data_IF_642810046426
#
_entry.id   IF_642810046426
#
_cell.length_a   1.000
_cell.length_b   1.000
_cell.length_c   1.000
_cell.angle_alpha   90.00
_cell.angle_beta   90.00
_cell.angle_gamma   90.00
#
_symmetry.space_group_name_H-M   'P 1'
#
loop_
_entity.id
_entity.type
_entity.pdbx_description
1 polymer ?
#
# COMPACT_ATOMS: atom_id res chain seq x y z
N UNK A 1 -27.53 -44.04 -8.95
CA UNK A 1 -28.48 -42.31 -9.37
C UNK A 1 -28.05 -41.60 -9.00
N UNK A 2 -27.06 -40.42 -9.84
CA UNK A 2 -26.36 -39.02 -9.25
C UNK A 2 -27.81 -38.31 -9.13
N UNK A 3 -27.99 -37.92 -8.31
CA UNK A 3 -28.72 -36.58 -7.93
C UNK A 3 -28.14 -35.52 -8.52
N UNK A 4 -28.86 -34.05 -8.82
CA UNK A 4 -27.80 -32.90 -9.32
C UNK A 4 -28.28 -31.91 -8.06
N UNK A 5 -28.84 -32.45 -6.39
CA UNK A 5 -28.81 -31.41 -5.43
C UNK A 5 -28.48 -32.53 -4.38
N UNK A 6 -28.08 -31.80 -3.46
CA UNK A 6 -27.79 -32.26 -2.28
C UNK A 6 -29.08 -32.66 -1.38
N UNK A 7 -28.14 -34.14 -0.63
CA UNK A 7 -29.45 -34.91 0.40
C UNK A 7 -29.19 -34.42 1.42
N UNK A 8 -30.37 -34.15 1.93
CA UNK A 8 -30.52 -34.00 3.26
C UNK A 8 -31.34 -35.12 4.31
N UNK A 9 -30.79 -35.49 4.78
CA UNK A 9 -31.45 -36.91 5.55
C UNK A 9 -32.03 -35.82 7.13
N UNK A 10 -32.73 -36.40 7.18
CA UNK A 10 -33.57 -35.82 8.62
C UNK A 10 -32.94 -36.10 9.96
N UNK A 11 -31.94 -37.40 9.37
CA UNK A 11 -31.08 -37.56 10.94
C UNK A 11 -29.62 -36.43 11.20
N UNK A 12 -29.57 -35.93 9.53
CA UNK A 12 -28.35 -34.73 9.77
C UNK A 12 -29.50 -33.02 10.36
N UNK A 13 -30.80 -33.75 10.87
CA UNK A 13 -31.22 -32.46 11.66
C UNK A 13 -31.56 -32.52 13.10
N UNK A 14 -31.65 -33.36 12.88
CA UNK A 14 -32.07 -34.22 14.44
C UNK A 14 -30.73 -34.28 15.49
N UNK A 15 -29.60 -33.74 14.91
CA UNK A 15 -28.17 -33.97 15.71
C UNK A 15 -27.90 -31.97 15.35
N UNK A 16 -27.13 -31.59 16.43
CA UNK A 16 -26.86 -30.34 16.45
C UNK A 16 -25.42 -30.27 17.13
N UNK A 17 -24.41 -29.93 16.64
CA UNK A 17 -23.00 -29.70 16.92
C UNK A 17 -22.94 -27.89 16.95
N UNK A 18 -22.54 -27.59 18.81
CA UNK A 18 -23.15 -25.73 18.25
C UNK A 18 -21.51 -25.78 17.60
N UNK A 19 -21.29 -24.60 17.25
CA UNK A 19 -20.26 -23.56 16.58
C UNK A 19 -20.04 -24.22 15.39
N UNK A 20 -20.32 -25.24 15.08
CA UNK A 20 -20.02 -25.93 13.50
C UNK A 20 -21.07 -25.44 12.13
N UNK A 21 -20.87 -25.50 10.67
CA UNK A 21 -21.58 -25.62 9.65
C UNK A 21 -21.87 -26.92 8.94
N UNK A 22 -22.55 -26.86 8.25
CA UNK A 22 -22.93 -27.94 7.34
C UNK A 22 -22.43 -28.01 6.25
N UNK A 23 -21.16 -28.71 5.71
CA UNK A 23 -20.71 -28.94 4.33
C UNK A 23 -21.02 -30.25 3.98
N UNK A 24 -20.66 -30.28 2.27
CA UNK A 24 -20.96 -31.51 1.37
C UNK A 24 -19.62 -31.91 0.90
N UNK A 25 -19.32 -33.43 1.93
CA UNK A 25 -18.37 -33.78 1.78
C UNK A 25 -18.23 -34.13 0.16
N UNK A 26 -17.11 -35.15 -0.16
CA UNK A 26 -16.75 -35.83 -1.40
C UNK A 26 -17.62 -36.79 -1.99
N UNK A 27 -18.07 -37.51 -0.94
CA UNK A 27 -19.35 -38.29 -1.38
C UNK A 27 -20.87 -38.06 -1.51
N UNK A 28 -20.79 -36.89 -1.27
CA UNK A 28 -21.64 -36.27 -1.53
C UNK A 28 -22.79 -36.08 -0.35
N UNK A 29 -22.26 -36.56 0.72
CA UNK A 29 -23.13 -36.30 2.17
C UNK A 29 -22.57 -34.60 2.89
N UNK A 30 -23.66 -34.74 3.80
CA UNK A 30 -23.59 -33.53 4.63
C UNK A 30 -22.93 -33.86 5.70
N UNK A 31 -21.87 -33.34 6.45
CA UNK A 31 -20.61 -33.63 7.62
C UNK A 31 -20.79 -31.70 8.69
N UNK A 32 -20.72 -31.91 10.02
CA UNK A 32 -20.16 -30.94 10.77
C UNK A 32 -18.85 -30.50 10.59
N UNK A 33 -18.44 -29.27 9.72
CA UNK A 33 -17.36 -28.71 9.90
C UNK A 33 -16.89 -27.71 10.93
N UNK A 34 -15.59 -26.97 11.35
CA UNK A 34 -15.31 -25.90 11.45
C UNK A 34 -15.20 -25.20 10.40
N UNK A 35 -16.23 -23.57 10.24
CA UNK A 35 -16.43 -22.71 9.44
C UNK A 35 -14.63 -22.08 8.76
N UNK A 36 -13.78 -22.35 9.56
CA UNK A 36 -12.60 -21.88 9.56
C UNK A 36 -11.61 -22.77 8.61
N UNK A 37 -12.02 -23.84 8.47
CA UNK A 37 -11.42 -25.02 7.54
C UNK A 37 -11.91 -25.22 5.85
N UNK A 38 -12.71 -24.29 5.80
CA UNK A 38 -13.43 -23.82 4.76
C UNK A 38 -13.57 -22.14 4.05
N UNK A 39 -12.60 -21.81 4.77
CA UNK A 39 -12.61 -20.62 4.20
C UNK A 39 -10.75 -19.91 3.79
N UNK A 40 -10.42 -20.05 2.77
CA UNK A 40 -9.36 -18.80 2.25
C UNK A 40 -9.73 -17.06 2.30
N UNK A 41 -9.43 -17.19 3.67
CA UNK A 41 -9.01 -15.37 4.06
C UNK A 41 -7.60 -15.29 3.53
N UNK A 42 -7.39 -14.30 2.37
CA UNK A 42 -5.92 -13.79 2.35
C UNK A 42 -6.03 -12.62 3.35
N UNK A 43 -5.00 -12.61 3.67
CA UNK A 43 -4.42 -11.23 4.18
C UNK A 43 -3.42 -10.86 3.45
N UNK A 44 -3.21 -9.02 3.25
CA UNK A 44 -2.18 -8.30 2.48
C UNK A 44 -1.08 -8.76 3.12
N UNK A 45 -0.64 -9.14 4.45
CA UNK A 45 0.31 -9.34 4.97
C UNK A 45 1.24 -10.73 5.42
N UNK A 46 -0.29 -11.74 5.14
CA UNK A 46 -0.19 -13.27 5.83
C UNK A 46 -0.12 -13.13 7.27
N UNK A 47 -0.60 -12.37 7.85
CA UNK A 47 -0.83 -12.63 9.10
C UNK A 47 -2.60 -13.69 9.33
N UNK A 48 -2.51 -13.80 10.26
CA UNK A 48 -3.76 -14.51 10.46
C UNK A 48 -4.74 -13.85 11.00
N UNK A 49 -6.11 -13.97 10.65
CA UNK A 49 -7.34 -13.23 11.09
C UNK A 49 -7.95 -13.82 12.30
N UNK A 50 -7.91 -15.25 12.05
CA UNK A 50 -7.99 -15.97 13.22
C UNK A 50 -7.56 -16.03 14.62
N UNK A 51 -8.09 -15.66 16.06
CA UNK A 51 -7.88 -15.66 17.05
C UNK A 51 -8.53 -14.98 17.98
N UNK A 52 -8.04 -14.39 19.54
CA UNK A 52 -8.59 -13.76 20.26
C UNK A 52 -8.57 -11.98 20.11
N UNK A 53 -9.15 -11.59 20.26
CA UNK A 53 -9.07 -10.28 20.49
C UNK A 53 -9.73 -9.41 18.95
N UNK A 54 -9.41 -8.47 19.02
CA UNK A 54 -9.61 -7.11 17.78
C UNK A 54 -8.47 -6.86 16.63
N UNK A 55 -8.52 -6.59 15.78
CA UNK A 55 -7.52 -6.25 14.65
C UNK A 55 -7.14 -4.82 15.27
N UNK A 56 -6.46 -4.47 15.95
CA UNK A 56 -5.79 -3.69 16.61
C UNK A 56 -4.49 -2.50 15.72
N UNK A 57 -5.73 -1.55 14.91
CA UNK A 57 -4.42 -1.06 13.94
C UNK A 57 -4.39 0.54 14.56
N UNK A 58 -4.51 0.76 15.87
CA UNK A 58 -4.95 1.98 16.79
C UNK A 58 -3.25 2.65 16.93
N UNK A 59 -2.30 1.61 17.21
CA UNK A 59 -0.61 2.24 17.89
C UNK A 59 -0.05 2.00 16.07
N UNK A 60 -0.65 1.52 15.34
CA UNK A 60 -0.39 1.60 13.57
C UNK A 60 -0.28 2.73 13.33
N UNK A 61 0.92 4.04 13.46
CA UNK A 61 1.18 5.03 12.42
C UNK A 61 1.45 4.15 11.43
N UNK A 62 0.83 5.40 10.30
CA UNK A 62 1.49 4.51 9.14
C UNK A 62 3.20 4.95 9.13
N UNK A 63 3.99 4.48 9.74
CA UNK A 63 5.34 4.61 9.88
C UNK A 63 6.01 3.72 8.54
N UNK A 64 5.35 3.25 7.88
CA UNK A 64 5.58 2.60 6.35
C UNK A 64 5.10 4.02 5.02
N UNK A 65 4.29 5.06 5.61
CA UNK A 65 4.02 5.67 4.40
C UNK A 65 5.42 7.11 4.96
N UNK A 66 6.80 6.82 5.70
CA UNK A 66 7.22 7.58 5.72
C UNK A 66 9.25 6.96 5.45
N UNK A 67 9.80 7.91 4.62
CA UNK A 67 11.20 7.26 4.18
C UNK A 67 12.19 8.66 4.98
N UNK A 68 13.48 7.90 4.96
CA UNK A 68 14.73 8.86 4.84
C UNK A 68 14.95 8.50 3.87
N UNK A 69 15.68 9.79 3.25
CA UNK A 69 16.72 9.19 1.78
C UNK A 69 17.77 10.62 2.18
N UNK A 70 19.12 10.14 1.85
CA UNK A 70 20.07 10.80 1.78
C UNK A 70 20.30 12.04 0.69
N UNK A 71 20.61 12.77 0.37
CA UNK A 71 20.84 13.22 -0.98
C UNK A 71 22.18 13.19 -0.80
N UNK A 72 22.89 13.04 -2.80
CA UNK A 72 22.09 12.91 -3.35
C UNK A 72 21.24 11.84 -4.02
N UNK A 73 20.07 11.83 -4.34
CA UNK A 73 18.99 10.75 -4.60
C UNK A 73 18.32 11.11 -5.95
N UNK A 74 17.65 9.78 -6.27
CA UNK A 74 16.71 9.85 -7.68
C UNK A 74 15.10 9.57 -6.86
N UNK A 75 14.54 10.14 -7.41
CA UNK A 75 12.83 9.63 -7.37
C UNK A 75 12.50 8.23 -7.69
N UNK A 76 11.74 7.70 -6.72
CA UNK A 76 11.40 5.95 -7.00
C UNK A 76 10.21 6.02 -7.03
N UNK A 77 9.17 5.31 -7.76
CA UNK A 77 7.82 5.18 -7.97
C UNK A 77 6.90 4.61 -6.47
N UNK A 78 8.22 3.74 -5.82
CA UNK A 78 8.23 3.52 -4.42
C UNK A 78 7.56 4.38 -3.05
N UNK A 79 7.90 6.06 -3.59
CA UNK A 79 7.78 6.76 -3.00
C UNK A 79 6.50 7.47 -2.78
N UNK A 80 5.51 7.31 -3.80
CA UNK A 80 4.05 7.41 -4.33
C UNK A 80 3.71 7.38 -3.55
N UNK A 81 2.39 8.57 -2.46
CA UNK A 81 1.82 8.70 -1.32
C UNK A 81 2.31 8.91 0.16
N UNK A 82 3.71 8.99 0.05
CA UNK A 82 4.66 8.75 1.12
C UNK A 82 4.96 10.23 1.77
N UNK A 83 5.75 10.54 2.68
CA UNK A 83 6.36 11.71 3.04
C UNK A 83 7.40 10.73 3.32
N UNK A 84 8.71 11.98 2.02
CA UNK A 84 10.32 11.85 2.20
C UNK A 84 10.82 12.84 2.78
N UNK A 85 11.57 12.17 3.89
CA UNK A 85 12.53 13.13 4.85
C UNK A 85 14.44 13.27 3.95
N UNK A 86 14.44 14.29 3.68
CA UNK A 86 15.88 14.52 2.75
C UNK A 86 16.70 14.95 3.96
N UNK A 87 17.75 14.33 4.17
CA UNK A 87 18.97 14.52 5.46
C UNK A 87 20.15 14.89 4.09
N UNK A 88 20.93 15.66 4.47
CA UNK A 88 22.44 15.98 3.78
C UNK A 88 21.94 16.59 2.72
N UNK A 89 23.29 17.24 1.37
CA UNK A 89 22.88 18.42 0.76
C UNK A 89 23.48 17.62 -0.48
N UNK A 90 22.61 17.87 -1.51
CA UNK A 90 23.09 17.68 -3.32
C UNK A 90 21.77 17.40 -3.84
N UNK A 91 21.49 17.23 -4.95
CA UNK A 91 20.46 16.92 -6.31
C UNK A 91 19.57 15.82 -5.76
N UNK A 92 18.38 16.44 -5.71
CA UNK A 92 17.42 15.16 -6.34
C UNK A 92 17.18 15.34 -7.69
N UNK A 93 17.35 14.02 -8.20
CA UNK A 93 16.93 13.84 -9.73
C UNK A 93 15.85 13.14 -9.87
N UNK A 94 14.70 13.71 -10.84
CA UNK A 94 14.21 12.74 -11.20
C UNK A 94 14.12 12.35 -12.26
N UNK A 95 14.00 11.13 -12.51
CA UNK A 95 14.30 10.48 -13.42
C UNK A 95 13.24 10.00 -14.67
N UNK A 96 13.49 10.14 -15.95
CA UNK A 96 12.55 10.15 -17.16
C UNK A 96 12.10 8.38 -17.49
N UNK A 97 12.05 7.72 -16.21
CA UNK A 97 12.10 6.79 -16.62
C UNK A 97 11.21 5.89 -15.37
N UNK A 98 10.64 7.18 -14.26
CA UNK A 98 9.83 6.50 -13.09
C UNK A 98 8.10 6.27 -13.58
N UNK A 99 7.61 5.05 -13.25
CA UNK A 99 6.34 4.52 -14.55
C UNK A 99 4.73 4.93 -13.94
N UNK A 100 4.77 5.60 -12.75
CA UNK A 100 3.65 6.37 -11.39
C UNK A 100 3.27 7.22 -12.26
N UNK A 101 2.23 7.48 -13.35
CA UNK A 101 1.36 8.66 -13.86
C UNK A 101 0.74 9.39 -13.39
N UNK A 102 1.00 9.07 -11.66
CA UNK A 102 -0.02 10.48 -10.87
C UNK A 102 1.28 10.32 -9.52
N UNK A 103 2.30 10.21 -9.65
CA UNK A 103 3.16 10.31 -8.55
C UNK A 103 3.47 11.98 -7.99
N UNK A 104 2.93 11.38 -6.78
CA UNK A 104 2.76 11.87 -5.51
C UNK A 104 3.31 12.07 -4.35
N UNK A 105 4.17 12.89 -3.61
CA UNK A 105 4.75 13.03 -2.17
C UNK A 105 4.66 13.70 -1.69
N UNK A 106 4.95 14.05 -0.46
CA UNK A 106 5.55 15.08 0.51
C UNK A 106 7.02 15.18 0.93
N UNK A 107 7.82 15.94 0.13
CA UNK A 107 8.91 15.97 0.87
C UNK A 107 9.32 17.01 2.00
N UNK A 108 10.17 16.37 3.16
CA UNK A 108 10.34 17.87 4.16
C UNK A 108 12.08 17.26 4.24
N UNK A 109 12.69 18.68 4.18
CA UNK A 109 13.74 18.89 4.23
C UNK A 109 14.18 18.84 5.54
N UNK A 110 15.67 17.89 6.14
CA UNK A 110 15.92 18.30 7.57
C UNK A 110 17.37 19.52 7.97
N UNK A 111 17.26 19.09 9.47
CA UNK A 111 18.27 20.33 9.57
C UNK A 111 19.81 20.32 8.69
N UNK A 112 20.62 20.50 8.25
CA UNK A 112 21.58 20.72 7.52
C UNK A 112 21.52 20.27 6.00
N UNK A 113 20.02 20.33 5.60
CA UNK A 113 19.79 19.89 4.16
C UNK A 113 19.43 21.08 3.23
N UNK A 114 20.36 20.69 2.23
CA UNK A 114 19.99 21.49 0.71
C UNK A 114 19.39 20.97 -0.20
N UNK A 115 18.41 20.86 -0.76
CA UNK A 115 17.89 20.54 -1.95
C UNK A 115 18.44 20.84 -3.21
N UNK A 116 18.94 20.80 -4.43
CA UNK A 116 18.65 21.48 -5.78
C UNK A 116 17.87 20.36 -6.18
N UNK A 117 17.87 20.83 -7.97
CA UNK A 117 16.37 20.02 -8.94
C UNK A 117 17.45 19.51 -9.99
N UNK A 118 17.20 18.42 -10.58
CA UNK A 118 17.38 17.94 -11.67
C UNK A 118 16.39 16.53 -12.18
N UNK A 119 16.10 16.98 -13.77
CA UNK A 119 15.27 16.53 -14.03
C UNK A 119 15.70 16.08 -15.68
N UNK A 120 14.92 14.72 -16.06
CA UNK A 120 15.60 14.30 -17.05
C UNK A 120 14.54 13.60 -17.95
N UNK A 121 14.69 13.99 -19.35
CA UNK A 121 13.29 13.91 -20.35
C UNK A 121 13.08 12.25 -20.54
N UNK A 122 11.66 11.87 -20.59
CA UNK A 122 10.97 12.96 -21.27
C UNK A 122 10.23 14.33 -19.92
N UNK A 123 10.46 14.19 -18.76
CA UNK A 123 9.82 14.66 -17.91
C UNK A 123 10.12 16.16 -17.69
N UNK A 124 9.44 17.33 -17.58
CA UNK A 124 9.37 18.70 -17.56
C UNK A 124 9.24 19.25 -16.25
N UNK A 125 9.85 20.27 -15.70
CA UNK A 125 9.02 21.04 -14.83
C UNK A 125 7.97 21.55 -15.38
N UNK A 126 6.41 21.69 -14.65
CA UNK A 126 5.27 22.82 -15.25
C UNK A 126 5.59 23.80 -14.92
N UNK A 127 6.16 24.54 -14.00
CA UNK A 127 6.59 25.90 -13.83
C UNK A 127 7.90 26.51 -13.59
N UNK A 128 8.76 25.88 -14.55
CA UNK A 128 10.61 26.13 -15.13
C UNK A 128 11.12 25.41 -13.25
N UNK A 129 12.18 25.57 -13.66
CA UNK A 129 12.98 24.85 -12.64
C UNK A 129 12.89 25.45 -11.41
N UNK A 130 12.33 24.98 -10.17
CA UNK A 130 11.96 25.36 -8.54
C UNK A 130 13.47 25.45 -8.29
N UNK A 131 12.98 26.25 -7.41
CA UNK A 131 14.80 26.91 -6.20
C UNK A 131 14.50 26.07 -5.51
N UNK A 132 16.15 26.34 -4.99
CA UNK A 132 16.85 25.46 -4.12
C UNK A 132 15.88 25.30 -2.94
N UNK A 133 15.64 24.10 -2.19
CA UNK A 133 15.29 24.08 -1.00
C UNK A 133 16.00 23.78 0.37
N UNK A 134 16.01 24.70 1.06
CA UNK A 134 17.11 24.87 2.07
C UNK A 134 16.05 23.76 3.47
N UNK A 135 16.75 23.89 4.80
CA UNK A 135 16.83 23.27 5.49
C UNK A 135 15.23 23.41 6.16
N UNK A 136 14.57 22.56 6.95
CA UNK A 136 13.59 22.60 7.57
C UNK A 136 12.10 23.28 6.78
N UNK A 137 11.76 23.30 5.82
CA UNK A 137 10.89 23.32 4.37
C UNK A 137 10.41 21.87 4.08
N UNK A 138 8.87 22.12 3.67
CA UNK A 138 8.26 21.11 3.40
C UNK A 138 7.85 21.34 2.00
N UNK A 139 8.15 20.42 0.92
CA UNK A 139 7.01 20.77 -0.58
C UNK A 139 6.44 19.55 -1.25
N UNK A 140 5.52 20.03 -1.89
CA UNK A 140 4.84 18.82 -2.55
C UNK A 140 5.06 18.49 -3.80
N UNK A 141 5.45 17.31 -4.00
CA UNK A 141 5.98 16.68 -5.35
C UNK A 141 4.23 16.18 -6.43
N UNK A 142 4.13 16.43 -7.49
CA UNK A 142 3.19 15.72 -8.18
C UNK A 142 3.61 15.71 -9.50
N UNK A 143 3.15 14.99 -10.12
CA UNK A 143 3.12 14.48 -11.67
C UNK A 143 1.67 14.24 -12.10
N UNK A 144 1.22 15.03 -13.22
CA UNK A 144 0.05 15.24 -13.66
C UNK A 144 -0.17 13.76 -14.57
N UNK A 145 -1.45 13.14 -14.26
CA UNK A 145 -2.05 11.98 -14.59
C UNK A 145 -1.65 11.86 -16.23
N UNK A 146 -0.72 11.10 -16.65
CA UNK A 146 -0.55 10.50 -17.34
C UNK A 146 0.38 11.60 -18.62
N UNK A 147 0.83 12.63 -17.93
CA UNK A 147 1.79 13.70 -18.17
C UNK A 147 3.33 13.69 -18.17
N UNK A 148 4.29 13.89 -18.66
CA UNK A 148 5.48 14.63 -18.37
C UNK A 148 5.43 15.20 -17.20
N UNK A 149 4.38 16.13 -17.05
CA UNK A 149 5.03 17.77 -16.21
C UNK A 149 5.32 17.01 -14.55
N UNK A 150 6.07 17.62 -14.32
CA UNK A 150 6.42 17.59 -12.67
C UNK A 150 5.91 19.16 -12.05
N UNK A 151 5.32 19.12 -11.17
CA UNK A 151 4.78 20.47 -10.08
C UNK A 151 5.68 20.20 -8.92
N UNK A 152 6.32 21.42 -8.71
CA UNK A 152 6.96 21.73 -7.19
C UNK A 152 6.49 22.76 -6.29
N UNK A 153 5.46 22.52 -5.23
CA UNK A 153 4.96 23.48 -4.74
C UNK A 153 4.81 23.65 -3.22
N UNK A 154 5.04 24.78 -2.96
CA UNK A 154 4.96 24.78 -0.91
C UNK A 154 6.48 25.14 -0.63
N UNK A 155 7.29 25.65 -1.84
CA UNK A 155 9.03 26.33 -1.98
C UNK A 155 8.62 27.85 -1.38
#
# INVERSE_FOLDING_TARGET
MNTTHNRIKVSDLETNDPDKILITNEDGELEFNDLTSSLDFKTINGESIIGDGNIDLSNKQDISNQITVALPATVQDIWHGKTVKFTGTGILTIPGSFSNPGMCFEGITKTATNLSWSITAPKTFEFGTPPTVGEKQIFTFMQNEGQHSIMILGL
#
